data_IF_137988461290
#
_entry.id   IF_137988461290
#
_cell.length_a   1.000
_cell.length_b   1.000
_cell.length_c   1.000
_cell.angle_alpha   90.00
_cell.angle_beta   90.00
_cell.angle_gamma   90.00
#
_symmetry.space_group_name_H-M   'P 1'
#
loop_
_entity.id
_entity.type
_entity.pdbx_description
1 polymer ?
#
# COMPACT_ATOMS: atom_id res chain seq x y z
N UNK A 1 21.40 -7.31 40.63
CA UNK A 1 20.98 -6.41 39.10
C UNK A 1 20.44 -7.21 38.02
N UNK A 2 18.79 -6.97 38.37
CA UNK A 2 17.81 -7.30 37.63
C UNK A 2 18.21 -6.89 36.11
N UNK A 3 18.57 -7.80 35.06
CA UNK A 3 17.85 -7.63 33.61
C UNK A 3 16.55 -7.56 33.44
N UNK A 4 16.14 -6.26 33.29
CA UNK A 4 14.69 -6.08 32.91
C UNK A 4 14.50 -6.51 31.45
N UNK A 5 13.72 -8.02 31.39
CA UNK A 5 13.33 -8.54 30.48
C UNK A 5 12.32 -7.47 30.01
N UNK A 6 12.48 -6.32 28.89
CA UNK A 6 11.53 -6.21 28.40
C UNK A 6 10.93 -6.44 27.03
N UNK A 7 10.15 -7.58 27.21
CA UNK A 7 9.46 -8.13 25.99
C UNK A 7 8.47 -7.29 25.57
N UNK A 8 9.36 -6.90 24.26
CA UNK A 8 9.31 -5.73 23.12
C UNK A 8 8.00 -6.25 21.94
N UNK A 9 7.95 -7.59 22.56
CA UNK A 9 7.36 -7.91 21.49
C UNK A 9 5.27 -8.41 21.67
N UNK A 10 5.35 -7.57 22.96
CA UNK A 10 3.34 -7.51 23.16
C UNK A 10 2.99 -6.35 23.07
N UNK A 11 3.72 -5.74 22.15
CA UNK A 11 2.96 -4.49 21.48
C UNK A 11 1.26 -4.71 21.38
N UNK A 12 0.40 -4.72 21.87
CA UNK A 12 -0.99 -4.83 21.68
C UNK A 12 -1.11 -3.96 20.51
N UNK A 13 -1.75 -4.80 19.77
CA UNK A 13 -1.63 -3.99 17.76
C UNK A 13 -3.35 -3.08 18.07
N UNK A 14 -2.51 -1.55 18.07
CA UNK A 14 -3.29 -0.75 18.57
C UNK A 14 -3.91 -0.78 17.73
N UNK A 15 -5.48 -0.53 16.99
CA UNK A 15 -6.33 -0.41 15.93
C UNK A 15 -6.34 1.08 15.83
N UNK A 16 -6.61 2.26 15.10
CA UNK A 16 -6.17 2.89 14.29
C UNK A 16 -7.67 3.54 13.75
N UNK A 17 -8.72 2.55 13.96
CA UNK A 17 -9.71 2.53 12.52
C UNK A 17 -10.90 3.17 13.06
N UNK A 18 -10.75 3.96 14.39
CA UNK A 18 -11.78 4.72 15.39
C UNK A 18 -11.09 6.28 15.34
N UNK A 19 -10.14 6.18 14.77
CA UNK A 19 -9.50 7.54 14.91
C UNK A 19 -9.81 8.51 13.88
N UNK A 20 -9.72 9.77 14.30
CA UNK A 20 -10.56 11.00 13.00
C UNK A 20 -9.22 11.47 12.58
N UNK A 21 -8.49 10.52 11.86
CA UNK A 21 -7.51 11.04 11.12
C UNK A 21 -7.65 9.93 9.47
N UNK A 22 -7.83 10.36 8.91
CA UNK A 22 -7.65 9.31 7.68
C UNK A 22 -6.35 9.04 6.71
N UNK A 23 -5.16 9.24 7.58
CA UNK A 23 -4.03 8.66 7.63
C UNK A 23 -3.64 7.57 8.55
N UNK A 24 -4.27 7.56 9.79
CA UNK A 24 -4.30 6.98 10.80
C UNK A 24 -5.20 5.41 10.35
N UNK A 25 -6.18 5.64 9.67
CA UNK A 25 -7.38 4.46 9.55
C UNK A 25 -6.64 3.91 8.32
N UNK A 26 -6.03 4.55 7.30
CA UNK A 26 -5.52 3.64 5.68
C UNK A 26 -4.16 3.01 6.87
N UNK A 27 -3.22 3.63 7.66
CA UNK A 27 -2.43 3.21 8.25
C UNK A 27 -3.02 1.76 8.91
N UNK A 28 -4.24 1.52 9.60
CA UNK A 28 -5.09 0.68 10.19
C UNK A 28 -4.96 -1.02 8.81
N UNK A 29 -5.22 -0.22 8.03
CA UNK A 29 -5.62 -1.39 7.01
C UNK A 29 -4.07 -1.72 5.87
N UNK A 30 -3.20 -1.03 5.64
CA UNK A 30 -1.89 -1.02 5.22
C UNK A 30 -0.84 -0.99 5.43
N UNK A 31 -0.39 -0.40 7.03
CA UNK A 31 0.74 -0.26 7.75
C UNK A 31 1.20 -1.26 7.89
N UNK A 32 1.75 -2.48 7.77
CA UNK A 32 2.26 -3.87 7.50
C UNK A 32 2.88 -3.42 5.96
N UNK A 33 4.02 -3.81 6.35
CA UNK A 33 5.06 -3.52 5.39
C UNK A 33 4.83 -4.04 4.34
N UNK A 34 4.54 -5.46 4.43
CA UNK A 34 4.37 -6.65 3.22
C UNK A 34 2.75 -6.35 2.89
N UNK A 35 1.93 -5.53 3.25
CA UNK A 35 0.52 -5.41 2.65
C UNK A 35 0.64 -4.40 1.14
N UNK A 36 1.45 -3.20 2.06
CA UNK A 36 1.92 -2.54 0.70
C UNK A 36 2.65 -3.07 -0.58
N UNK A 37 3.64 -3.86 -0.33
CA UNK A 37 4.33 -4.18 -1.06
C UNK A 37 3.57 -5.47 -1.95
N UNK A 38 2.71 -6.37 -1.62
CA UNK A 38 1.41 -6.71 -2.34
C UNK A 38 0.79 -6.10 -3.11
N UNK A 39 0.49 -5.52 -2.66
CA UNK A 39 -0.16 -4.15 -3.32
C UNK A 39 0.42 -3.19 -4.55
N UNK A 40 1.88 -3.67 -4.07
CA UNK A 40 2.48 -2.84 -5.20
C UNK A 40 2.67 -3.94 -6.29
N UNK A 41 3.37 -4.95 -6.21
CA UNK A 41 3.24 -6.42 -7.04
C UNK A 41 2.16 -6.16 -7.62
N UNK A 42 0.51 -6.32 -7.07
CA UNK A 42 -0.61 -6.53 -7.95
C UNK A 42 -0.94 -5.53 -8.98
N UNK A 43 -0.07 -4.35 -8.56
CA UNK A 43 -0.45 -3.09 -9.72
C UNK A 43 0.77 -3.26 -10.79
N UNK A 44 1.84 -3.54 -10.58
CA UNK A 44 2.36 -4.60 -11.76
C UNK A 44 1.87 -5.42 -12.40
N UNK A 45 1.16 -6.54 -11.73
CA UNK A 45 0.65 -7.57 -12.80
C UNK A 45 0.54 -8.51 -11.85
N UNK A 46 1.15 -8.89 -10.68
CA UNK A 46 1.28 -9.95 -9.93
C UNK A 46 -0.29 -10.19 -9.56
N UNK A 47 -1.22 -12.32 -9.84
CA UNK A 47 -2.21 -12.03 -9.61
C UNK A 47 -2.18 -13.41 -8.70
N UNK A 48 -1.62 -14.44 -9.41
CA UNK A 48 -1.02 -15.93 -8.92
C UNK A 48 -0.25 -15.73 -7.20
N UNK A 49 -0.28 -16.45 -6.19
CA UNK A 49 0.27 -16.81 -5.20
C UNK A 49 1.87 -16.98 -5.37
N UNK A 50 2.50 -17.64 -6.19
CA UNK A 50 4.00 -17.75 -6.75
C UNK A 50 4.16 -16.22 -7.10
N UNK A 51 3.48 -15.46 -7.85
CA UNK A 51 4.31 -14.06 -8.37
C UNK A 51 4.51 -13.05 -7.53
N UNK A 52 3.42 -13.30 -6.18
CA UNK A 52 4.29 -12.70 -5.01
C UNK A 52 4.83 -12.88 -4.26
N UNK A 53 5.18 -14.34 -4.37
CA UNK A 53 6.56 -14.79 -3.86
C UNK A 53 8.02 -13.99 -3.90
N UNK A 54 8.22 -13.72 -5.19
CA UNK A 54 9.36 -12.91 -5.98
C UNK A 54 10.01 -12.14 -5.41
N UNK A 55 9.43 -10.94 -4.36
CA UNK A 55 9.15 -10.83 -3.22
C UNK A 55 10.37 -10.85 -1.72
N UNK A 56 10.37 -12.27 -1.87
CA UNK A 56 11.16 -13.01 -0.81
C UNK A 56 10.18 -13.35 0.41
N UNK A 57 8.91 -13.28 0.51
CA UNK A 57 7.68 -13.12 1.40
C UNK A 57 7.62 -14.59 2.10
N UNK A 58 7.72 -15.02 2.85
CA UNK A 58 7.46 -16.79 3.71
C UNK A 58 5.63 -16.84 3.54
N UNK A 59 5.73 -18.62 2.71
CA UNK A 59 4.06 -18.48 2.16
C UNK A 59 2.95 -18.41 3.26
N UNK A 60 3.21 -18.72 4.89
CA UNK A 60 2.57 -18.53 6.18
C UNK A 60 2.34 -17.08 6.16
N UNK A 61 2.70 -16.08 5.79
CA UNK A 61 2.62 -14.77 6.17
C UNK A 61 2.19 -14.23 5.09
N UNK A 62 2.51 -14.24 3.40
CA UNK A 62 1.63 -14.11 2.18
C UNK A 62 0.34 -14.52 2.10
N UNK A 63 -0.12 -15.71 2.74
CA UNK A 63 -1.24 -16.88 2.67
C UNK A 63 -1.87 -15.65 3.84
N UNK A 64 -1.65 -15.11 4.92
CA UNK A 64 -2.27 -14.39 5.57
C UNK A 64 -2.45 -13.34 5.05
N UNK A 65 -1.22 -12.32 4.73
CA UNK A 65 -1.73 -11.11 4.08
C UNK A 65 -2.90 -10.88 3.13
N UNK A 66 -2.53 -11.85 2.26
CA UNK A 66 -3.30 -12.28 0.90
C UNK A 66 -5.02 -12.50 1.16
N UNK A 67 -5.02 -13.18 2.64
CA UNK A 67 -6.43 -13.33 3.26
C UNK A 67 -6.70 -12.10 3.70
N UNK A 68 -6.37 -11.23 4.52
CA UNK A 68 -6.42 -9.72 5.17
C UNK A 68 -6.88 -8.66 3.64
N UNK A 69 -6.28 -8.76 3.34
CA UNK A 69 -6.46 -8.11 1.85
C UNK A 69 -7.78 -8.35 1.19
N UNK A 70 -8.15 -9.14 1.05
CA UNK A 70 -9.68 -10.18 0.62
C UNK A 70 -10.60 -9.54 1.87
N UNK A 71 -10.63 -10.03 3.11
CA UNK A 71 -11.30 -9.60 4.01
C UNK A 71 -11.82 -8.11 3.87
N UNK A 72 -10.46 -7.03 3.42
CA UNK A 72 -10.12 -5.58 3.63
C UNK A 72 -11.14 -5.11 2.30
N UNK A 73 -11.13 -5.76 1.65
CA UNK A 73 -11.90 -5.28 0.14
C UNK A 73 -10.85 -4.86 -1.03
N UNK A 74 -9.33 -5.14 -0.40
CA UNK A 74 -8.90 -4.42 -1.66
C UNK A 74 -7.92 -5.29 -2.53
N UNK A 75 -8.22 -6.87 -2.07
CA UNK A 75 -8.03 -7.55 -3.68
C UNK A 75 -9.59 -8.72 -3.43
N UNK A 76 -9.46 -9.07 -4.40
CA UNK A 76 -10.93 -10.22 -4.87
C UNK A 76 -10.01 -11.64 -5.31
N UNK A 77 -10.92 -12.59 -4.45
CA UNK A 77 -10.16 -13.70 -4.87
C UNK A 77 -10.81 -14.37 -5.94
N UNK A 78 -10.49 -14.93 -7.03
CA UNK A 78 -11.15 -15.40 -8.13
C UNK A 78 -10.22 -17.03 -8.94
N UNK A 79 -11.21 -18.07 -8.22
CA UNK A 79 -10.99 -19.31 -9.15
C UNK A 79 -10.63 -19.60 -10.67
N UNK A 80 -9.35 -19.84 -10.69
CA UNK A 80 -9.26 -20.05 -12.18
C UNK A 80 -9.05 -21.75 -12.38
N UNK A 81 -9.01 -22.68 -11.27
CA UNK A 81 -8.48 -24.09 -11.64
C UNK A 81 -9.11 -24.73 -10.38
N UNK A 82 -9.89 -25.85 -10.87
CA UNK A 82 -10.76 -26.57 -9.45
C UNK A 82 -9.98 -27.49 -8.92
N UNK A 83 -8.92 -28.29 -9.26
CA UNK A 83 -8.07 -29.69 -8.89
C UNK A 83 -7.01 -29.32 -9.30
N UNK A 84 -5.94 -29.50 -8.67
CA UNK A 84 -6.15 -28.71 -7.24
C UNK A 84 -6.86 -27.31 -7.08
N UNK A 85 -7.10 -26.96 -6.29
CA UNK A 85 -7.91 -25.43 -6.24
C UNK A 85 -6.88 -24.66 -6.46
N UNK A 86 -7.01 -23.34 -7.25
CA UNK A 86 -6.03 -22.47 -7.43
C UNK A 86 -6.66 -21.18 -7.68
N UNK A 87 -6.18 -19.85 -7.10
CA UNK A 87 -6.85 -18.76 -7.20
C UNK A 87 -5.69 -17.59 -7.69
N UNK A 88 -6.41 -16.85 -8.19
CA UNK A 88 -5.93 -15.36 -8.39
C UNK A 88 -6.41 -14.61 -7.99
N UNK A 89 -5.39 -13.64 -7.54
CA UNK A 89 -6.12 -12.40 -6.64
C UNK A 89 -5.67 -10.94 -7.32
N UNK A 90 -6.92 -10.21 -7.42
CA UNK A 90 -7.13 -9.11 -8.24
C UNK A 90 -7.33 -7.74 -7.71
N UNK A 91 -6.82 -6.83 -7.97
CA UNK A 91 -7.63 -5.58 -7.06
C UNK A 91 -8.60 -4.97 -7.33
N UNK A 92 -8.99 -4.77 -6.47
CA UNK A 92 -10.42 -3.93 -6.43
C UNK A 92 -10.50 -2.73 -6.79
N UNK A 93 -11.74 -1.99 -7.31
CA UNK A 93 -11.65 -0.43 -7.08
C UNK A 93 -10.91 0.51 -5.95
N UNK A 94 -11.35 -0.50 -4.55
CA UNK A 94 -10.46 0.06 -3.30
C UNK A 94 -9.20 0.03 -3.78
N UNK A 95 -8.95 -1.12 -3.71
CA UNK A 95 -7.17 -1.67 -4.19
C UNK A 95 -6.67 -0.50 -5.28
N UNK A 96 -7.05 -0.64 -6.23
CA UNK A 96 -6.38 0.18 -7.39
C UNK A 96 -6.58 1.42 -6.86
N UNK A 97 -7.26 2.44 -5.91
CA UNK A 97 -7.20 3.61 -5.10
C UNK A 97 -6.35 3.89 -4.48
N UNK A 98 -5.04 2.45 -3.54
CA UNK A 98 -3.73 2.85 -3.13
C UNK A 98 -2.93 3.45 -4.27
N UNK A 99 -2.59 2.88 -5.86
CA UNK A 99 -1.96 3.58 -6.53
C UNK A 99 -0.96 5.11 -6.67
N UNK A 100 -1.59 5.76 -6.26
CA UNK A 100 -1.09 6.93 -6.45
C UNK A 100 -0.13 6.82 -4.65
N UNK A 101 -0.22 6.58 -3.11
CA UNK A 101 0.03 5.73 -2.41
C UNK A 101 1.17 5.34 -2.96
N UNK A 102 1.64 4.18 -3.61
CA UNK A 102 2.32 3.77 -4.11
C UNK A 102 3.34 4.16 -5.14
N UNK A 103 2.74 5.39 -6.04
CA UNK A 103 3.79 6.21 -6.79
C UNK A 103 4.59 6.97 -5.58
N UNK A 104 3.72 7.38 -4.88
CA UNK A 104 4.34 8.89 -3.45
C UNK A 104 5.47 7.65 -2.77
N UNK A 105 5.52 6.76 -2.69
CA UNK A 105 6.11 5.84 -1.53
C UNK A 105 7.71 5.82 -2.42
N UNK A 106 7.28 5.07 -3.74
CA UNK A 106 8.04 4.87 -4.79
C UNK A 106 8.99 6.38 -5.19
N UNK A 107 8.43 7.36 -5.46
CA UNK A 107 9.13 8.77 -5.71
C UNK A 107 9.96 9.32 -4.14
N UNK A 108 9.37 9.18 -3.50
CA UNK A 108 10.12 9.61 -1.98
C UNK A 108 11.50 8.37 -2.03
N UNK A 109 11.16 7.05 -2.27
CA UNK A 109 12.28 6.45 -2.21
C UNK A 109 13.19 6.58 -3.27
N UNK A 110 13.05 6.51 -4.26
CA UNK A 110 14.10 7.04 -5.25
C UNK A 110 14.80 8.33 -5.00
N UNK A 111 14.46 9.09 -4.57
CA UNK A 111 14.89 10.67 -3.87
C UNK A 111 15.68 10.15 -2.75
N UNK A 112 15.33 9.38 -1.94
CA UNK A 112 16.12 9.72 -0.35
C UNK A 112 16.48 8.22 -0.03
N UNK A 113 16.90 7.03 -0.65
CA UNK A 113 17.34 5.54 -0.29
C UNK A 113 18.02 5.28 -1.51
N UNK A 114 19.27 4.41 -0.87
CA UNK A 114 20.27 3.83 -2.29
C UNK A 114 19.39 2.58 -2.73
N UNK A 115 20.02 2.28 -3.82
CA UNK A 115 19.67 1.10 -4.80
C UNK A 115 19.38 0.80 -5.64
N UNK A 116 18.78 0.38 -6.73
CA UNK A 116 18.52 -0.32 -8.46
C UNK A 116 16.91 0.16 -7.97
N UNK A 117 16.78 0.93 -9.49
CA UNK A 117 14.98 1.03 -9.14
C UNK A 117 14.85 -0.16 -10.81
N UNK A 118 14.03 -1.40 -10.29
CA UNK A 118 13.77 -2.39 -11.00
C UNK A 118 12.68 -2.42 -12.13
N UNK A 119 11.72 -1.62 -11.21
CA UNK A 119 10.36 -1.16 -12.13
C UNK A 119 9.74 -0.11 -12.11
N UNK A 120 9.22 0.41 -13.27
CA UNK A 120 8.67 1.40 -13.33
C UNK A 120 7.31 1.43 -13.97
N UNK A 121 6.61 2.60 -13.30
CA UNK A 121 5.09 2.82 -13.81
C UNK A 121 4.92 3.79 -15.02
N UNK A 122 4.86 2.94 -15.84
CA UNK A 122 4.66 3.60 -17.29
C UNK A 122 2.87 4.37 -18.01
N UNK A 123 3.15 5.47 -18.42
CA UNK A 123 1.35 5.54 -19.07
C UNK A 123 1.58 5.02 -20.64
N UNK A 124 0.61 3.98 -20.22
CA UNK A 124 -0.06 2.87 -21.36
C UNK A 124 0.36 3.50 -22.74
N UNK A 125 -0.17 4.66 -23.15
CA UNK A 125 -0.33 5.25 -24.35
C UNK A 125 1.09 6.25 -24.97
N UNK A 126 1.66 6.67 -24.17
CA UNK A 126 2.93 7.65 -24.38
C UNK A 126 4.33 7.05 -23.90
N UNK A 127 4.73 6.01 -23.06
CA UNK A 127 5.55 4.88 -22.75
C UNK A 127 6.16 5.82 -21.84
N UNK A 128 5.67 7.09 -20.88
CA UNK A 128 6.73 8.25 -20.34
C UNK A 128 6.28 7.37 -18.77
N UNK A 129 7.28 7.53 -17.55
CA UNK A 129 7.30 7.47 -16.17
C UNK A 129 5.94 8.15 -15.55
N UNK A 130 5.69 7.91 -14.72
CA UNK A 130 4.13 8.46 -13.89
C UNK A 130 5.07 9.01 -12.72
N UNK A 131 4.39 10.31 -12.85
CA UNK A 131 5.07 11.11 -11.75
C UNK A 131 3.19 11.44 -11.31
N UNK A 132 3.66 11.52 -9.36
CA UNK A 132 3.04 12.01 -8.95
C UNK A 132 2.90 13.77 -8.86
N UNK A 133 1.81 14.10 -8.97
CA UNK A 133 2.06 16.11 -8.67
C UNK A 133 0.36 16.27 -8.15
N UNK A 134 1.00 16.69 -7.07
CA UNK A 134 -0.57 17.78 -6.49
C UNK A 134 -1.12 19.23 -7.30
N UNK A 135 -2.08 18.92 -7.38
CA UNK A 135 -2.97 19.81 -8.25
C UNK A 135 -4.16 20.45 -7.54
N UNK A 136 -4.78 21.55 -7.62
CA UNK A 136 -5.51 22.30 -6.98
C UNK A 136 -7.01 22.08 -7.91
N UNK A 137 -7.84 21.58 -7.26
CA UNK A 137 -9.20 21.40 -8.34
C UNK A 137 -9.45 22.75 -8.64
N UNK A 138 -9.89 23.71 -7.38
CA UNK A 138 -10.21 24.97 -7.85
C UNK A 138 -9.67 25.83 -8.65
N UNK A 139 -8.27 25.95 -8.66
CA UNK A 139 -7.24 26.85 -9.44
C UNK A 139 -7.07 25.96 -10.52
N UNK A 140 -7.30 25.06 -10.80
CA UNK A 140 -7.13 24.17 -11.73
C UNK A 140 -5.44 24.32 -12.63
N UNK A 141 -4.94 23.95 -11.65
CA UNK A 141 -3.24 23.84 -12.00
C UNK A 141 -2.57 23.04 -11.00
N UNK A 142 -1.33 22.45 -10.86
CA UNK A 142 -0.17 22.37 -10.52
C UNK A 142 0.46 22.87 -8.91
N UNK A 143 0.61 22.49 -8.02
CA UNK A 143 0.98 22.98 -6.85
C UNK A 143 2.62 23.09 -6.88
N UNK A 144 2.91 24.14 -6.54
CA UNK A 144 4.45 24.48 -6.09
C UNK A 144 4.90 23.82 -4.54
N UNK A 145 6.05 23.73 -4.32
CA UNK A 145 6.43 22.97 -3.14
C UNK A 145 6.16 24.46 -2.08
N UNK A 146 5.79 24.16 -0.82
CA UNK A 146 5.76 25.01 -0.33
C UNK A 146 4.14 26.34 -0.15
N UNK A 147 2.84 25.43 -1.53
CA UNK A 147 1.68 26.13 -2.03
C UNK A 147 1.23 24.97 -0.64
N UNK A 148 1.08 24.37 -0.48
CA UNK A 148 0.45 23.39 1.01
C UNK A 148 0.53 23.44 2.11
N UNK A 149 -0.64 23.84 2.75
CA UNK A 149 -0.69 24.51 4.13
C UNK A 149 -1.90 23.57 4.68
N UNK A 150 -1.12 22.82 6.27
CA UNK A 150 -2.23 22.58 6.92
C UNK A 150 -3.04 23.18 8.08
N UNK A 151 -4.44 22.75 7.38
CA UNK A 151 -5.45 23.38 8.35
C UNK A 151 -5.84 22.37 9.17
N UNK A 152 -6.21 22.58 10.77
CA UNK A 152 -6.90 21.89 11.39
C UNK A 152 -7.89 22.27 11.27
N UNK A 153 -9.11 21.15 11.39
CA UNK A 153 -10.59 21.57 11.22
C UNK A 153 -10.64 21.89 12.68
N UNK A 154 -11.40 22.83 13.06
CA UNK A 154 -11.91 22.83 14.53
C UNK A 154 -12.86 21.87 14.88
N UNK A 155 -12.51 21.43 16.27
CA UNK A 155 -13.20 20.29 16.78
C UNK A 155 -14.35 21.09 17.23
N UNK A 156 -15.51 20.27 16.58
CA UNK A 156 -16.66 20.63 16.85
C UNK A 156 -17.07 19.63 18.26
N UNK A 157 -17.34 20.77 19.22
CA UNK A 157 -17.60 20.99 20.40
C UNK A 157 -19.02 19.82 20.96
#
# INVERSE_FOLDING_TARGET
MQVCDLDLWQMQKVSFAEMPCPVARTLDVIGEWWTILIIRDAVLGARRFEDFKATGIADNILSARLKKLVEEGLLERKLYQEHPARFEYLLTEKGRGLLPVVVALRSWGKKWTEGDDTSRLIHKNCGHEVSLKFHCDKCARPLAKGEIEAARRPTLT
#
